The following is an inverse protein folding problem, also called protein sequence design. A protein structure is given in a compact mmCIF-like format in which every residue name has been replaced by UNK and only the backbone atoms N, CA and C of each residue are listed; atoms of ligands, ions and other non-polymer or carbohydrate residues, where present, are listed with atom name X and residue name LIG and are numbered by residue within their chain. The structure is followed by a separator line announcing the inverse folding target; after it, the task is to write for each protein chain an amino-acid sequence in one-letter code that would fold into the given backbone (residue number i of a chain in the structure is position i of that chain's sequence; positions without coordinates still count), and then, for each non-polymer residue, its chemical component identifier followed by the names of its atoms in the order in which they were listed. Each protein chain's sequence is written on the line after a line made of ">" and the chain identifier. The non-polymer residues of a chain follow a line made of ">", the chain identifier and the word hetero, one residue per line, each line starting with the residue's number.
data_IF_085795076229
#
_entry.id   IF_085795076229
#
_cell.length_a   1.000
_cell.length_b   1.000
_cell.length_c   1.000
_cell.angle_alpha   90.00
_cell.angle_beta   90.00
_cell.angle_gamma   90.00
#
_symmetry.space_group_name_H-M   'P 1'
#
loop_
_entity.id
_entity.type
_entity.pdbx_description
1 polymer ?
#
# COMPACT_ATOMS: atom_id res chain seq x y z
N UNK A 1 -26.88 23.35 17.08
CA UNK A 1 -25.75 22.75 18.29
C UNK A 1 -25.02 21.61 17.00
N UNK A 2 -24.01 22.09 17.62
CA UNK A 2 -22.97 20.82 16.66
C UNK A 2 -22.92 19.61 17.80
N UNK A 3 -23.58 19.47 17.81
CA UNK A 3 -23.57 17.88 19.02
C UNK A 3 -22.39 17.28 19.52
N UNK A 4 -21.17 17.31 19.80
CA UNK A 4 -20.13 17.14 19.67
C UNK A 4 -20.18 15.48 20.75
N UNK A 5 -20.02 14.35 20.38
CA UNK A 5 -19.82 13.17 21.53
C UNK A 5 -18.45 12.65 21.60
N UNK A 6 -18.68 12.59 23.15
CA UNK A 6 -17.35 12.24 23.72
C UNK A 6 -17.61 10.17 23.46
N UNK A 7 -15.71 10.33 23.25
CA UNK A 7 -15.90 8.62 23.21
C UNK A 7 -14.89 8.53 24.12
N UNK A 8 -14.58 7.50 24.84
CA UNK A 8 -13.76 6.80 25.77
C UNK A 8 -13.22 5.60 25.98
N UNK A 9 -11.91 5.26 25.85
CA UNK A 9 -11.68 3.57 26.40
C UNK A 9 -10.17 3.37 26.32
N UNK A 10 -9.91 2.42 27.18
CA UNK A 10 -9.01 2.56 27.48
C UNK A 10 -8.05 1.47 27.24
N UNK A 11 -6.59 1.52 27.04
CA UNK A 11 -5.45 1.32 26.32
C UNK A 11 -4.67 0.04 27.43
N UNK A 12 -4.01 -1.08 27.40
CA UNK A 12 -3.82 -1.80 28.41
C UNK A 12 -1.84 -1.54 28.00
N UNK A 13 -1.06 -1.32 28.03
CA UNK A 13 0.17 -1.20 27.53
C UNK A 13 0.92 -2.46 27.91
N UNK A 14 0.98 -2.50 28.88
CA UNK A 14 1.52 -3.86 29.73
C UNK A 14 1.07 -5.29 28.92
N UNK A 15 -0.33 -4.64 28.61
CA UNK A 15 -0.68 -6.38 28.56
C UNK A 15 -0.60 -6.80 27.11
N UNK A 16 -1.41 -5.84 26.38
CA UNK A 16 -1.32 -5.91 24.97
C UNK A 16 0.21 -5.14 23.94
N UNK A 17 1.09 -5.56 22.67
CA UNK A 17 1.59 -5.27 22.34
C UNK A 17 1.15 -4.06 21.15
N UNK A 18 0.68 -4.19 20.75
CA UNK A 18 -0.46 -3.26 20.39
C UNK A 18 -0.85 -1.66 20.64
N UNK A 19 -1.34 -2.20 21.92
CA UNK A 19 -1.49 -0.85 23.20
C UNK A 19 -0.31 -0.44 23.25
N UNK A 20 0.89 -0.85 23.83
CA UNK A 20 2.34 -0.10 23.88
C UNK A 20 3.07 0.58 22.37
N UNK A 21 2.52 0.18 21.43
CA UNK A 21 2.83 0.86 20.28
C UNK A 21 1.96 1.89 19.83
N UNK A 22 0.33 2.26 19.98
CA UNK A 22 -0.06 3.37 20.39
C UNK A 22 -0.13 4.59 21.39
N UNK A 23 0.17 3.60 22.81
CA UNK A 23 0.90 4.50 23.39
C UNK A 23 2.36 5.33 23.39
N UNK A 24 3.37 4.71 22.77
CA UNK A 24 4.43 5.00 22.46
C UNK A 24 4.09 6.13 21.28
N UNK A 25 3.48 6.30 20.54
CA UNK A 25 2.89 6.70 19.47
C UNK A 25 2.54 7.98 20.10
N UNK A 26 1.43 7.77 20.64
CA UNK A 26 1.16 9.55 21.51
C UNK A 26 1.54 9.83 21.95
N UNK A 27 2.93 9.47 23.02
CA UNK A 27 3.86 10.27 24.08
C UNK A 27 4.63 11.41 22.63
N UNK A 28 4.85 10.48 21.62
CA UNK A 28 5.87 11.18 20.59
C UNK A 28 4.99 12.61 19.93
N UNK A 29 4.01 12.67 20.20
CA UNK A 29 3.20 13.82 19.79
C UNK A 29 2.85 15.08 20.99
N UNK A 30 3.01 16.30 20.38
CA UNK A 30 2.84 17.23 20.86
C UNK A 30 0.95 17.27 21.67
N UNK A 31 1.15 17.80 22.55
CA UNK A 31 -0.35 17.53 23.40
C UNK A 31 -1.56 18.04 22.57
N UNK A 32 -0.89 19.77 21.90
CA UNK A 32 -2.19 20.13 21.33
C UNK A 32 -2.87 19.18 19.89
N UNK A 33 -2.05 18.07 19.25
CA UNK A 33 -2.10 17.26 18.07
C UNK A 33 -2.48 15.91 18.69
N UNK A 34 -2.64 15.43 19.77
CA UNK A 34 -2.82 14.50 20.41
C UNK A 34 -4.27 13.63 19.76
N UNK A 35 -5.42 15.02 20.58
CA UNK A 35 -6.77 15.08 20.00
C UNK A 35 -7.36 14.78 18.64
N UNK A 36 -6.05 15.54 17.53
CA UNK A 36 -6.87 15.50 16.52
C UNK A 36 -6.02 14.30 15.73
N UNK A 37 -5.26 13.35 16.16
CA UNK A 37 -4.51 12.30 16.05
C UNK A 37 -5.37 11.15 16.07
N UNK A 38 -5.61 10.73 17.54
CA UNK A 38 -6.65 10.19 17.77
C UNK A 38 -8.05 9.70 17.67
N UNK A 39 -8.49 11.21 16.89
CA UNK A 39 -9.99 11.25 15.77
C UNK A 39 -9.76 10.77 14.84
N UNK A 40 -8.62 10.85 13.98
CA UNK A 40 -7.80 10.26 12.83
C UNK A 40 -7.97 8.71 12.73
N UNK A 41 -6.67 8.32 13.57
CA UNK A 41 -6.85 6.72 13.85
C UNK A 41 -8.11 6.61 14.22
N UNK A 42 -8.96 6.84 14.93
CA UNK A 42 -10.83 6.19 14.91
C UNK A 42 -11.49 6.30 13.83
N UNK A 43 -11.43 6.99 13.09
CA UNK A 43 -11.92 7.45 11.65
C UNK A 43 -11.64 6.50 10.87
N UNK A 44 -10.37 6.46 10.95
CA UNK A 44 -9.28 5.48 10.12
C UNK A 44 -9.71 4.04 9.56
N UNK A 45 -9.98 3.52 11.23
CA UNK A 45 -10.10 2.50 11.74
C UNK A 45 -11.67 2.23 10.97
N UNK A 46 -12.47 2.88 11.78
CA UNK A 46 -13.97 3.07 11.23
C UNK A 46 -14.15 2.92 9.33
N UNK A 47 -13.03 3.76 8.47
CA UNK A 47 -12.82 3.85 7.07
C UNK A 47 -13.57 2.31 6.50
N UNK A 48 -12.21 1.78 7.33
CA UNK A 48 -11.83 0.24 7.43
C UNK A 48 -12.71 -0.84 7.78
N UNK A 49 -13.35 -0.80 8.95
CA UNK A 49 -14.53 -1.67 9.08
C UNK A 49 -16.08 -1.30 8.21
N UNK A 50 -15.86 -0.45 7.63
CA UNK A 50 -16.93 -0.22 6.40
C UNK A 50 -16.99 -1.10 5.17
N UNK A 51 -15.44 -1.40 5.14
CA UNK A 51 -14.74 -2.09 3.68
C UNK A 51 -15.45 -3.99 4.24
N UNK A 52 -14.23 -4.12 5.71
CA UNK A 52 -14.39 -5.53 6.05
C UNK A 52 -14.62 -5.03 7.66
N UNK A 53 -15.08 -5.88 8.24
CA UNK A 53 -15.56 -5.70 10.00
C UNK A 53 -14.70 -6.28 10.46
N UNK A 54 -13.81 -7.04 10.04
CA UNK A 54 -12.66 -8.04 10.80
C UNK A 54 -10.89 -7.48 10.54
N UNK A 55 -11.04 -6.03 9.51
CA UNK A 55 -9.81 -5.58 9.21
C UNK A 55 -9.48 -5.28 10.58
N UNK A 56 -10.17 -4.26 10.84
CA UNK A 56 -9.40 -3.46 11.52
C UNK A 56 -8.81 -4.19 13.29
N UNK A 57 -9.81 -5.49 13.22
CA UNK A 57 -9.23 -6.15 14.72
C UNK A 57 -7.67 -7.30 14.28
N UNK A 58 -7.73 -7.47 12.99
CA UNK A 58 -6.46 -8.26 12.17
C UNK A 58 -5.38 -6.98 12.23
N UNK A 59 -5.58 -6.08 11.96
CA UNK A 59 -4.40 -5.20 11.67
C UNK A 59 -4.16 -4.55 13.11
N UNK A 60 -4.61 -4.54 14.45
CA UNK A 60 -4.72 -4.15 15.99
C UNK A 60 -3.83 -5.49 16.38
N UNK A 61 -4.72 -6.55 16.40
CA UNK A 61 -3.84 -8.10 16.45
C UNK A 61 -2.06 -8.27 16.49
N UNK A 62 -1.89 -7.79 14.77
CA UNK A 62 -0.90 -8.04 13.97
C UNK A 62 0.02 -6.88 14.16
N UNK A 63 -0.29 -5.58 14.86
CA UNK A 63 0.31 -4.20 15.67
C UNK A 63 1.24 -4.61 16.16
N UNK A 64 3.02 -5.02 16.14
CA UNK A 64 3.79 -4.83 16.90
C UNK A 64 5.25 -3.40 16.44
N UNK A 65 6.04 -3.73 17.58
CA UNK A 65 6.90 -2.90 16.96
C UNK A 65 7.78 -2.66 15.77
N UNK A 66 7.70 -3.80 15.16
CA UNK A 66 8.04 -3.86 13.95
C UNK A 66 7.70 -4.17 12.96
N UNK A 67 5.86 -4.10 12.80
CA UNK A 67 5.67 -4.07 11.79
C UNK A 67 5.40 -3.33 10.17
N UNK A 68 5.86 -3.90 9.43
CA UNK A 68 5.76 -2.84 8.51
C UNK A 68 4.63 -2.94 7.31
N UNK A 69 4.90 -1.95 6.06
CA UNK A 69 3.74 -1.83 5.55
C UNK A 69 3.39 -2.83 4.95
N UNK A 70 4.36 -3.50 4.26
CA UNK A 70 4.01 -4.84 3.74
C UNK A 70 2.78 -5.68 4.36
N UNK A 71 3.48 -5.85 5.84
CA UNK A 71 2.28 -7.11 6.42
C UNK A 71 1.02 -6.14 6.99
N UNK A 72 0.65 -4.76 6.60
CA UNK A 72 -0.56 -4.56 6.61
C UNK A 72 -1.21 -4.25 5.17
N UNK A 73 -0.43 -4.62 3.91
CA UNK A 73 -0.59 -4.94 2.68
C UNK A 73 -1.19 -6.41 2.77
N UNK A 74 -0.50 -7.19 2.94
CA UNK A 74 -0.81 -8.31 2.61
C UNK A 74 -2.31 -9.14 3.81
N UNK A 75 -2.44 -8.42 4.57
CA UNK A 75 -3.56 -8.43 5.48
C UNK A 75 -4.56 -8.06 4.83
N UNK A 76 -4.52 -6.67 4.78
CA UNK A 76 -5.71 -6.45 3.60
C UNK A 76 -5.81 -6.93 2.54
N UNK A 77 -5.11 -7.48 1.73
CA UNK A 77 -5.07 -8.49 0.38
C UNK A 77 -5.47 -9.80 0.33
N UNK A 78 -5.33 -10.01 1.94
CA UNK A 78 -6.18 -11.70 2.45
C UNK A 78 -7.79 -11.53 2.97
N UNK A 79 -8.19 -10.35 3.11
CA UNK A 79 -9.40 -9.74 3.89
C UNK A 79 -10.44 -9.54 2.13
N UNK A 80 -9.79 -8.92 1.17
CA UNK A 80 -10.34 -8.24 0.68
C UNK A 80 -10.23 -9.59 -0.34
N UNK A 81 -11.45 -10.13 -1.45
CA UNK A 81 -11.39 -10.95 -2.32
C UNK A 81 -11.06 -9.87 -3.53
N UNK A 82 -10.22 -10.64 -4.00
CA UNK A 82 -9.54 -9.60 -5.20
C UNK A 82 -10.30 -8.82 -6.18
N UNK A 83 -10.27 -7.80 -5.88
CA UNK A 83 -11.34 -6.32 -6.92
C UNK A 83 -10.36 -6.25 -7.48
N UNK A 84 -10.99 -7.19 -8.91
CA UNK A 84 -10.49 -6.69 -10.14
C UNK A 84 -9.64 -5.60 -10.26
N UNK A 85 -8.32 -5.20 -10.41
CA UNK A 85 -7.44 -4.31 -10.91
C UNK A 85 -7.97 -2.84 -11.78
N UNK A 86 -9.03 -3.02 -12.22
CA UNK A 86 -9.78 -2.57 -13.37
C UNK A 86 -10.59 -1.32 -11.99
N UNK A 87 -11.07 -1.41 -11.40
CA UNK A 87 -11.64 -0.22 -10.40
C UNK A 87 -10.75 0.75 -9.60
N UNK A 88 -9.53 0.26 -9.71
CA UNK A 88 -8.15 1.00 -8.93
C UNK A 88 -7.98 2.14 -9.95
N UNK A 89 -7.63 1.36 -11.26
CA UNK A 89 -7.29 2.12 -12.13
C UNK A 89 -8.02 3.62 -12.66
N UNK A 90 -9.30 2.88 -12.64
CA UNK A 90 -10.88 4.05 -12.95
C UNK A 90 -11.03 5.38 -11.56
N UNK A 91 -10.43 4.58 -10.37
CA UNK A 91 -10.39 6.07 -9.49
C UNK A 91 -9.19 7.01 -9.59
N UNK A 92 -8.15 6.04 -9.96
CA UNK A 92 -6.50 6.50 -10.45
C UNK A 92 -7.15 8.03 -11.61
N UNK A 93 -7.87 7.41 -12.48
CA UNK A 93 -8.10 8.17 -13.61
C UNK A 93 -9.22 9.25 -13.45
N UNK A 94 -10.13 8.86 -12.58
CA UNK A 94 -11.19 9.91 -12.19
C UNK A 94 -10.47 11.13 -11.29
N UNK A 95 -9.55 10.57 -10.28
CA UNK A 95 -8.69 11.69 -9.71
C UNK A 95 -7.64 12.34 -10.54
N UNK A 96 -6.93 11.74 -11.88
CA UNK A 96 -6.45 12.86 -12.21
C UNK A 96 -7.10 13.71 -13.33
N UNK A 97 -8.25 13.24 -13.72
CA UNK A 97 -9.00 13.95 -14.49
C UNK A 97 -9.75 15.34 -13.90
N UNK A 98 -9.57 15.15 -12.08
CA UNK A 98 -10.02 15.93 -11.37
C UNK A 98 -9.34 17.15 -10.88
N UNK A 99 -7.86 16.55 -10.98
CA UNK A 99 -6.92 17.62 -10.78
C UNK A 99 -6.28 18.55 -12.24
N UNK A 100 -6.62 17.61 -12.85
CA UNK A 100 -6.83 18.40 -14.49
C UNK A 100 -6.51 19.54 -14.80
N UNK A 101 -6.94 20.85 -14.34
CA UNK A 101 -6.84 22.32 -14.36
C UNK A 101 -5.73 23.16 -13.84
N UNK A 102 -5.13 23.31 -12.81
CA UNK A 102 -3.76 23.84 -12.72
C UNK A 102 -2.47 23.04 -12.45
N UNK A 103 -2.01 22.18 -13.53
CA UNK A 103 -0.64 22.17 -13.11
C UNK A 103 0.03 21.65 -14.79
N UNK A 104 0.31 22.81 -15.80
CA UNK A 104 1.17 22.73 -16.59
C UNK A 104 2.70 22.93 -16.10
N UNK A 105 3.65 22.29 -16.63
CA UNK A 105 5.05 21.98 -16.45
C UNK A 105 4.95 20.93 -15.06
N UNK A 106 5.10 19.54 -15.07
CA UNK A 106 6.06 18.42 -15.91
C UNK A 106 5.03 17.50 -16.30
N UNK A 107 5.22 17.59 -17.44
CA UNK A 107 4.89 15.68 -18.10
C UNK A 107 6.48 16.07 -18.76
N UNK A 108 7.56 14.81 -18.77
CA UNK A 108 8.19 13.99 -19.58
C UNK A 108 7.15 13.70 -20.66
N UNK A 109 7.34 14.42 -21.98
CA UNK A 109 6.63 13.46 -23.07
C UNK A 109 6.96 12.01 -23.01
N UNK A 110 6.05 11.23 -22.73
CA UNK A 110 5.46 9.79 -23.76
C UNK A 110 4.48 9.90 -24.57
N UNK A 111 5.59 10.42 -26.17
CA UNK A 111 5.10 9.90 -27.37
C UNK A 111 4.44 8.72 -27.35
N UNK A 112 3.40 8.54 -27.83
CA UNK A 112 3.26 6.95 -28.55
C UNK A 112 3.35 6.58 -29.58
N UNK A 113 4.78 5.75 -29.02
CA UNK A 113 5.33 4.62 -30.01
C UNK A 113 5.49 3.46 -28.99
N UNK A 114 4.79 2.57 -29.81
CA UNK A 114 4.59 1.46 -29.37
C UNK A 114 6.21 0.63 -29.39
N UNK A 115 6.98 0.61 -27.50
CA UNK A 115 8.01 -0.14 -27.57
C UNK A 115 7.97 -1.28 -26.64
N UNK A 116 8.27 -2.10 -27.38
CA UNK A 116 8.28 -3.65 -26.71
C UNK A 116 9.21 -3.39 -25.52
N UNK A 117 9.34 -4.01 -24.62
CA UNK A 117 10.01 -4.10 -23.51
C UNK A 117 11.23 -4.90 -23.76
N UNK A 118 11.82 -4.42 -24.61
CA UNK A 118 13.53 -5.58 -25.13
C UNK A 118 14.24 -5.40 -23.62
N UNK A 119 13.98 -6.60 -22.85
CA UNK A 119 15.37 -6.49 -21.73
C UNK A 119 16.90 -6.49 -22.34
N UNK A 120 17.59 -5.42 -22.52
CA UNK A 120 19.00 -5.71 -22.42
C UNK A 120 19.13 -6.85 -23.28
N UNK A 121 19.45 -7.52 -24.28
CA UNK A 121 19.70 -8.57 -25.02
C UNK A 121 21.71 -9.16 -24.57
N UNK A 122 21.53 -9.33 -23.52
CA UNK A 122 23.25 -9.61 -23.06
C UNK A 122 23.78 -10.69 -24.46
N UNK A 123 24.77 -9.54 -24.98
CA UNK A 123 25.24 -10.42 -26.27
C UNK A 123 26.12 -11.38 -26.13
N UNK A 124 26.53 -11.77 -24.87
CA UNK A 124 27.48 -12.78 -24.53
C UNK A 124 26.16 -13.69 -24.63
N UNK A 125 24.71 -13.55 -23.86
CA UNK A 125 24.00 -14.69 -24.32
C UNK A 125 23.55 -15.04 -25.11
N UNK A 126 23.44 -14.36 -26.30
CA UNK A 126 23.43 -14.67 -27.86
C UNK A 126 24.39 -15.61 -28.29
N UNK A 127 25.85 -15.14 -28.18
CA UNK A 127 27.09 -15.65 -28.60
C UNK A 127 27.07 -17.21 -27.98
N UNK A 128 26.74 -17.42 -26.56
CA UNK A 128 26.74 -18.56 -25.84
C UNK A 128 25.23 -19.17 -26.43
N UNK A 129 24.39 -19.08 -27.17
CA UNK A 129 23.31 -19.72 -27.27
C UNK A 129 23.96 -20.05 -29.00
N UNK A 130 24.47 -19.13 -29.65
CA UNK A 130 24.66 -19.91 -31.09
C UNK A 130 25.85 -21.14 -31.08
N UNK A 131 26.72 -21.08 -29.55
CA UNK A 131 28.34 -22.20 -29.83
C UNK A 131 27.75 -23.06 -29.52
N UNK A 132 26.75 -23.24 -28.33
CA UNK A 132 25.83 -24.78 -28.19
C UNK A 132 25.19 -25.41 -29.26
N UNK A 133 24.69 -24.50 -30.62
CA UNK A 133 24.10 -25.12 -31.39
C UNK A 133 24.92 -25.86 -32.31
N UNK A 134 25.98 -25.92 -32.35
CA UNK A 134 27.47 -26.49 -33.37
C UNK A 134 27.66 -27.95 -31.85
N UNK A 135 27.42 -27.83 -30.84
CA UNK A 135 27.96 -28.94 -30.06
C UNK A 135 27.56 -30.09 -29.82
N UNK A 136 26.44 -30.28 -30.46
CA UNK A 136 26.05 -31.92 -30.70
C UNK A 136 25.18 -32.28 -32.19
N UNK A 137 26.51 -32.51 -33.24
CA UNK A 137 25.56 -33.17 -34.43
C UNK A 137 24.44 -34.20 -34.33
N UNK A 138 23.48 -34.00 -35.09
CA UNK A 138 22.86 -35.44 -35.07
C UNK A 138 23.70 -36.63 -35.83
N UNK A 139 23.83 -37.50 -35.15
CA UNK A 139 24.43 -38.40 -35.90
C UNK A 139 23.61 -39.27 -36.63
N UNK A 140 23.78 -39.84 -37.56
CA UNK A 140 23.14 -40.46 -38.52
C UNK A 140 23.22 -42.02 -38.29
#
# INVERSE_FOLDING_TARGET
>A
MADNRKCSFYIYPERNAADRVADRFLEKLPQKERGRAMRAMMLCGAALMKQDERLPFLIAEFLTDSTSMQDIQRIISSTLPQQENGEVVRLLEAFLQSAGNNAKTILPAVDSATQEISAPVDQNLLETRNNIKNLFPDDE
#
